data_IF_724464226004
#
_entry.id   IF_724464226004
#
_cell.length_a   1.000
_cell.length_b   1.000
_cell.length_c   1.000
_cell.angle_alpha   90.00
_cell.angle_beta   90.00
_cell.angle_gamma   90.00
#
_symmetry.space_group_name_H-M   'P 1'
#
loop_
_entity.id
_entity.type
_entity.pdbx_description
1 polymer ?
#
# COMPACT_ATOMS: atom_id res chain seq x y z
N UNK A 1 -17.69 -20.69 28.42
CA UNK A 1 -17.07 -19.30 27.84
C UNK A 1 -18.69 -18.62 27.09
N UNK A 2 -19.28 -17.64 28.20
CA UNK A 2 -20.43 -17.06 27.37
C UNK A 2 -19.78 -16.06 26.27
N UNK A 3 -20.75 -15.70 25.11
CA UNK A 3 -20.28 -14.52 24.75
C UNK A 3 -20.84 -13.70 24.46
N UNK A 4 -20.79 -12.10 24.92
CA UNK A 4 -21.74 -10.76 25.58
C UNK A 4 -22.07 -10.30 24.23
N UNK A 5 -23.07 -10.99 23.71
CA UNK A 5 -23.71 -10.16 22.34
C UNK A 5 -24.15 -8.44 22.72
N UNK A 6 -24.40 -8.35 24.14
CA UNK A 6 -24.35 -6.50 24.26
C UNK A 6 -23.45 -5.73 23.89
N UNK A 7 -21.77 -6.50 24.82
CA UNK A 7 -21.12 -5.70 24.53
C UNK A 7 -20.76 -5.79 23.10
N UNK A 8 -20.61 -6.51 21.71
CA UNK A 8 -20.95 -6.38 20.67
C UNK A 8 -21.22 -5.68 19.86
N UNK A 9 -22.58 -5.73 20.06
CA UNK A 9 -23.62 -4.30 19.56
C UNK A 9 -23.26 -3.03 19.53
N UNK A 10 -23.18 -2.86 20.61
CA UNK A 10 -22.61 -2.00 21.18
C UNK A 10 -20.88 -1.20 21.04
N UNK A 11 -20.25 -2.26 20.98
CA UNK A 11 -18.91 -1.63 20.32
C UNK A 11 -18.84 -1.68 18.69
N UNK A 12 -19.87 -2.36 18.48
CA UNK A 12 -19.55 -2.47 16.24
C UNK A 12 -19.79 -0.96 15.83
N UNK A 13 -20.20 -0.09 15.77
CA UNK A 13 -20.41 1.74 15.79
C UNK A 13 -19.27 1.93 15.54
N UNK A 14 -18.46 1.66 16.75
CA UNK A 14 -17.03 2.33 17.06
C UNK A 14 -15.83 1.57 16.01
N UNK A 15 -15.77 0.35 15.73
CA UNK A 15 -15.02 -0.22 14.88
C UNK A 15 -15.14 -0.38 13.79
N UNK A 16 -16.59 -0.18 13.14
CA UNK A 16 -17.01 0.32 11.55
C UNK A 16 -16.55 1.95 11.70
N UNK A 17 -16.27 2.94 12.67
CA UNK A 17 -15.68 4.09 12.35
C UNK A 17 -14.38 3.89 12.19
N UNK A 18 -13.58 3.20 13.22
CA UNK A 18 -12.38 2.63 12.83
C UNK A 18 -12.08 1.81 11.61
N UNK A 19 -12.70 1.05 11.16
CA UNK A 19 -12.72 0.46 9.69
C UNK A 19 -12.71 1.55 8.17
N UNK A 20 -13.20 2.27 8.68
CA UNK A 20 -13.68 3.89 7.78
C UNK A 20 -12.78 5.03 7.75
N UNK A 21 -11.34 4.92 8.83
CA UNK A 21 -10.40 5.53 8.72
C UNK A 21 -9.16 4.37 8.13
N UNK A 22 -9.09 3.20 8.70
CA UNK A 22 -8.33 2.01 8.27
C UNK A 22 -8.09 1.99 6.40
N UNK A 23 -9.45 2.08 6.05
CA UNK A 23 -9.61 2.47 4.20
C UNK A 23 -8.87 3.55 3.91
N UNK A 24 -9.34 4.59 4.67
CA UNK A 24 -9.14 6.17 4.41
C UNK A 24 -7.47 6.18 4.38
N UNK A 25 -7.00 5.73 5.50
CA UNK A 25 -5.23 6.14 5.77
C UNK A 25 -4.94 4.91 4.05
N UNK A 26 -5.44 3.79 4.04
CA UNK A 26 -4.53 2.64 2.86
C UNK A 26 -4.99 3.45 1.42
N UNK A 27 -6.28 4.47 1.07
CA UNK A 27 -6.64 4.84 0.05
C UNK A 27 -5.47 5.97 0.03
N UNK A 28 -5.38 6.83 0.64
CA UNK A 28 -4.00 7.89 0.57
C UNK A 28 -3.22 7.90 0.65
N UNK A 29 -2.32 6.56 1.35
CA UNK A 29 -0.92 5.85 1.37
C UNK A 29 -0.65 5.54 -0.02
N UNK A 30 -1.72 4.42 -0.50
CA UNK A 30 -1.54 4.00 -1.63
C UNK A 30 -1.35 4.77 -3.46
N UNK A 31 -2.96 5.77 -2.70
CA UNK A 31 -2.60 7.11 -3.93
C UNK A 31 -1.37 7.88 -3.58
N UNK A 32 -0.70 8.52 -2.83
CA UNK A 32 0.93 8.85 -2.65
C UNK A 32 1.44 7.99 -2.92
N UNK A 33 1.44 6.66 -2.46
CA UNK A 33 2.89 5.67 -2.73
C UNK A 33 2.42 5.45 -4.21
N UNK A 34 1.45 5.90 -5.38
CA UNK A 34 1.42 5.30 -6.38
C UNK A 34 1.95 6.28 -7.32
N UNK A 35 2.13 7.52 -6.88
CA UNK A 35 3.02 8.81 -7.68
C UNK A 35 4.18 8.54 -7.42
N UNK A 36 4.47 8.23 -6.04
CA UNK A 36 5.67 7.84 -5.76
C UNK A 36 6.79 6.94 -6.46
N UNK A 37 5.78 5.55 -6.26
CA UNK A 37 6.19 4.59 -7.09
C UNK A 37 6.11 4.29 -8.68
N UNK A 38 5.39 5.78 -9.37
CA UNK A 38 5.70 5.91 -10.83
C UNK A 38 6.90 6.73 -11.11
N UNK A 39 7.15 7.72 -10.11
CA UNK A 39 8.42 8.52 -10.63
C UNK A 39 9.55 8.20 -10.02
N UNK A 40 9.58 6.90 -8.99
CA UNK A 40 10.86 5.84 -8.54
C UNK A 40 10.86 5.03 -9.87
N UNK A 41 9.60 4.22 -10.39
CA UNK A 41 10.08 3.16 -11.64
C UNK A 41 10.64 3.61 -12.55
N UNK A 42 9.83 4.95 -13.25
CA UNK A 42 10.54 5.43 -14.18
C UNK A 42 11.87 5.89 -13.83
N UNK A 43 12.42 6.39 -13.21
CA UNK A 43 13.95 6.88 -12.23
C UNK A 43 14.80 5.73 -12.95
N UNK A 44 14.33 4.28 -12.24
CA UNK A 44 15.12 2.93 -12.18
C UNK A 44 15.18 2.31 -14.22
N UNK A 45 14.27 2.95 -15.04
CA UNK A 45 14.45 2.53 -16.29
C UNK A 45 15.08 3.58 -17.34
N UNK A 46 15.27 4.76 -16.51
CA UNK A 46 16.32 5.66 -17.05
C UNK A 46 17.41 5.86 -17.84
N UNK A 47 18.39 6.29 -18.44
CA UNK A 47 19.75 5.85 -18.69
C UNK A 47 20.74 6.69 -18.01
N UNK A 48 20.26 7.55 -17.32
CA UNK A 48 21.01 8.53 -16.05
C UNK A 48 21.79 7.68 -15.30
N UNK A 49 22.60 6.81 -14.65
CA UNK A 49 23.12 6.16 -13.69
C UNK A 49 23.19 6.50 -12.77
N UNK A 50 23.16 7.42 -12.13
CA UNK A 50 23.08 8.55 -10.49
C UNK A 50 21.86 8.51 -10.61
N UNK A 51 20.45 8.74 -11.15
CA UNK A 51 19.36 8.53 -10.75
C UNK A 51 18.83 7.38 -10.81
N UNK A 52 19.26 6.28 -11.63
CA UNK A 52 19.13 5.11 -11.49
C UNK A 52 19.29 4.51 -9.90
N UNK A 53 20.65 4.66 -9.88
CA UNK A 53 21.27 3.93 -8.20
C UNK A 53 20.41 5.33 -7.13
N UNK A 54 20.49 5.81 -7.04
CA UNK A 54 19.57 6.38 -5.80
C UNK A 54 18.13 5.97 -5.72
N UNK A 55 17.18 5.77 -6.73
CA UNK A 55 16.24 4.88 -6.98
C UNK A 55 16.19 3.59 -6.52
N UNK A 56 17.63 2.75 -6.73
CA UNK A 56 17.23 1.58 -6.37
C UNK A 56 17.63 1.64 -4.42
N UNK A 57 18.66 2.29 -4.52
CA UNK A 57 19.23 2.32 -2.81
C UNK A 57 17.68 2.75 -2.18
N UNK A 58 16.36 3.61 -2.72
CA UNK A 58 15.47 4.11 -2.10
C UNK A 58 14.50 2.71 -1.90
N UNK A 59 13.98 1.92 -3.10
CA UNK A 59 13.72 1.18 -2.88
C UNK A 59 14.06 -0.10 -1.95
N UNK A 60 15.46 -0.54 -2.44
CA UNK A 60 16.10 -1.73 -1.53
C UNK A 60 16.50 -1.76 -0.26
N UNK A 61 16.37 -0.34 0.69
CA UNK A 61 15.85 0.35 2.07
C UNK A 61 14.74 0.74 2.48
N UNK A 62 13.96 0.71 2.12
CA UNK A 62 12.53 0.66 1.90
C UNK A 62 12.01 -0.83 2.46
N UNK A 63 12.19 -1.24 1.47
CA UNK A 63 11.34 -2.60 0.96
C UNK A 63 12.21 -4.12 2.25
N UNK A 64 13.74 -3.41 2.77
CA UNK A 64 15.00 -3.69 3.60
C UNK A 64 14.35 -3.86 5.29
N UNK A 65 13.40 -2.61 5.55
CA UNK A 65 13.42 -1.83 6.56
C UNK A 65 11.79 -2.52 6.99
N UNK A 66 11.71 -2.54 8.47
CA UNK A 66 9.79 -3.00 8.81
C UNK A 66 9.62 -1.56 8.58
N UNK A 67 8.08 -1.51 8.21
CA UNK A 67 7.00 -0.53 8.02
C UNK A 67 6.81 0.14 9.70
N UNK A 68 7.32 -0.81 10.68
CA UNK A 68 6.81 -0.31 11.83
C UNK A 68 7.66 0.51 12.45
N UNK A 69 9.21 0.38 12.01
CA UNK A 69 10.12 1.01 11.88
C UNK A 69 10.32 2.00 11.28
N UNK A 70 9.84 2.29 10.11
CA UNK A 70 9.71 3.25 9.43
C UNK A 70 8.55 4.88 9.92
N UNK A 71 7.07 4.08 10.42
CA UNK A 71 6.93 5.18 11.21
C UNK A 71 7.29 5.47 12.40
N UNK A 72 8.08 4.68 13.26
CA UNK A 72 8.73 5.62 14.09
C UNK A 72 9.55 6.32 13.88
N UNK A 73 10.15 6.32 13.12
CA UNK A 73 11.42 7.36 12.52
C UNK A 73 11.03 8.45 11.86
N UNK A 74 9.24 8.11 11.29
CA UNK A 74 8.68 9.57 10.96
C UNK A 74 7.93 10.69 12.04
N UNK A 75 7.38 9.60 13.14
CA UNK A 75 6.66 9.64 13.72
C UNK A 75 7.50 10.52 15.37
N UNK A 76 8.55 9.90 15.73
CA UNK A 76 9.48 9.96 16.81
C UNK A 76 10.69 10.57 16.56
N UNK A 77 11.75 10.53 15.01
CA UNK A 77 12.75 10.48 15.34
C UNK A 77 12.79 11.62 14.71
N UNK A 78 11.70 12.53 13.45
CA UNK A 78 11.63 13.32 12.46
C UNK A 78 11.69 14.38 13.64
N UNK A 79 10.83 14.84 14.21
CA UNK A 79 10.20 15.98 15.33
C UNK A 79 11.85 16.20 15.73
N UNK A 80 12.86 15.82 16.07
CA UNK A 80 13.72 15.48 16.73
C UNK A 80 14.61 16.83 15.61
N UNK A 81 14.49 16.23 14.72
CA UNK A 81 15.74 16.96 13.25
C UNK A 81 14.70 18.26 12.53
N UNK A 82 13.64 18.57 12.63
CA UNK A 82 12.83 19.22 12.09
C UNK A 82 12.26 20.69 13.24
N UNK A 83 12.78 20.21 14.56
CA UNK A 83 12.16 21.01 15.81
C UNK A 83 10.34 21.13 15.63
N UNK A 84 9.79 20.57 15.14
CA UNK A 84 8.49 20.41 15.58
C UNK A 84 7.87 18.74 15.49
N UNK A 85 6.51 19.09 16.49
CA UNK A 85 6.15 17.84 16.35
C UNK A 85 4.93 17.54 14.98
N UNK A 86 5.04 16.57 14.38
CA UNK A 86 4.11 15.48 13.74
C UNK A 86 3.32 15.13 14.06
N UNK A 87 2.38 15.82 13.37
CA UNK A 87 0.62 15.30 14.06
C UNK A 87 0.61 13.63 13.31
N UNK A 88 -0.33 12.55 14.41
CA UNK A 88 0.35 11.33 13.73
C UNK A 88 -0.30 10.80 12.44
N UNK A 89 -1.98 11.53 12.14
CA UNK A 89 -1.81 11.89 10.58
C UNK A 89 -1.25 11.64 9.54
N UNK A 90 -0.21 12.92 9.52
CA UNK A 90 0.36 13.22 8.98
C UNK A 90 1.43 12.15 8.94
N UNK A 91 1.70 11.69 10.10
CA UNK A 91 3.06 10.66 10.25
C UNK A 91 3.17 9.10 9.40
N UNK A 92 1.82 8.80 9.41
CA UNK A 92 1.16 6.98 9.32
C UNK A 92 0.71 7.71 7.69
N UNK A 93 0.39 8.33 7.32
CA UNK A 93 0.28 8.75 5.76
C UNK A 93 1.43 8.71 5.01
N UNK A 94 2.16 9.74 5.58
CA UNK A 94 4.01 9.56 5.14
C UNK A 94 4.45 8.24 4.80
N UNK A 95 4.22 7.99 6.35
CA UNK A 95 5.87 6.36 6.63
C UNK A 95 4.96 5.61 5.46
N UNK A 96 3.83 5.00 5.69
CA UNK A 96 2.68 4.42 4.68
C UNK A 96 2.99 4.57 3.20
N UNK A 97 2.89 5.85 2.57
CA UNK A 97 3.14 6.45 1.08
C UNK A 97 4.30 6.19 0.97
N UNK A 98 5.28 6.27 1.11
CA UNK A 98 6.94 6.26 1.40
C UNK A 98 7.13 4.40 1.35
N UNK A 99 6.60 3.89 2.08
CA UNK A 99 7.00 2.15 1.76
C UNK A 99 5.75 1.65 0.75
N UNK A 100 4.76 1.84 0.19
CA UNK A 100 4.06 1.61 -0.64
C UNK A 100 4.65 2.07 -1.61
N UNK A 101 5.07 3.10 -1.66
CA UNK A 101 5.75 3.61 -3.00
C UNK A 101 6.93 3.07 -3.71
N UNK A 102 8.35 2.50 -2.48
CA UNK A 102 9.21 1.26 -2.60
C UNK A 102 8.42 -0.04 -3.56
N UNK A 103 7.07 -0.50 -2.70
CA UNK A 103 6.66 -2.21 -3.85
C UNK A 103 6.03 -1.13 -4.71
N UNK A 104 5.24 -0.14 -4.93
CA UNK A 104 4.71 0.08 -6.24
C UNK A 104 5.96 0.57 -7.33
N UNK A 105 7.09 1.03 -7.02
CA UNK A 105 8.09 1.56 -7.88
C UNK A 105 8.76 -0.74 -8.48
N UNK A 106 8.73 -1.31 -7.58
CA UNK A 106 9.35 -2.94 -7.58
C UNK A 106 8.02 -3.25 -8.60
N UNK A 107 6.88 -3.41 -8.25
CA UNK A 107 5.69 -3.48 -9.22
C UNK A 107 5.75 -3.18 -10.91
N UNK A 108 6.11 -1.78 -11.25
CA UNK A 108 6.11 -1.25 -12.23
C UNK A 108 7.27 -1.69 -13.26
N UNK A 109 8.83 -2.23 -12.69
CA UNK A 109 9.51 -2.36 -13.05
C UNK A 109 9.53 -4.25 -13.40
N UNK A 110 8.61 -4.63 -12.26
CA UNK A 110 8.87 -6.36 -13.01
C UNK A 110 7.48 -6.47 -13.83
N UNK A 111 6.56 -5.69 -14.44
CA UNK A 111 5.55 -5.75 -14.79
C UNK A 111 6.10 -5.78 -16.44
N UNK A 112 6.85 -4.27 -16.72
CA UNK A 112 7.47 -4.00 -17.96
C UNK A 112 8.69 -4.96 -17.67
N UNK A 113 9.38 -5.49 -17.21
CA UNK A 113 10.27 -6.50 -17.65
C UNK A 113 9.64 -7.90 -17.57
N UNK A 114 8.77 -8.56 -17.47
CA UNK A 114 7.79 -9.29 -17.86
C UNK A 114 7.50 -9.16 -19.39
N UNK A 115 7.58 -8.11 -19.54
CA UNK A 115 7.38 -8.48 -21.25
C UNK A 115 8.64 -8.93 -22.07
N UNK A 116 7.89 -9.59 -22.87
CA UNK A 116 9.15 -10.56 -23.53
C UNK A 116 9.68 -9.53 -24.73
N UNK A 117 11.88 -9.49 -24.66
CA UNK A 117 12.23 -8.78 -25.17
C UNK A 117 12.32 -8.76 -26.65
N UNK A 118 11.38 -9.67 -27.25
CA UNK A 118 11.42 -9.69 -28.59
C UNK A 118 10.71 -8.73 -28.73
N UNK A 119 9.63 -8.48 -28.19
CA UNK A 119 8.76 -7.03 -28.51
C UNK A 119 9.28 -5.58 -28.66
N UNK A 120 10.17 -5.78 -27.70
CA UNK A 120 10.99 -4.37 -27.88
C UNK A 120 12.19 -4.69 -29.43
N UNK A 121 12.30 -5.39 -29.83
CA UNK A 121 13.13 -5.82 -31.18
C UNK A 121 12.43 -6.11 -32.14
N UNK A 122 11.32 -6.80 -32.02
CA UNK A 122 10.25 -6.55 -33.48
C UNK A 122 9.79 -4.80 -33.89
N UNK A 123 9.32 -4.46 -32.73
CA UNK A 123 9.16 -2.71 -32.57
C UNK A 123 10.27 -1.71 -33.17
N UNK A 124 11.48 -2.08 -32.82
CA UNK A 124 13.08 -1.61 -33.47
C UNK A 124 13.40 -1.96 -34.59
N UNK A 125 12.67 -3.28 -34.98
CA UNK A 125 12.70 -3.64 -36.91
C UNK A 125 12.13 -3.22 -37.77
N UNK A 126 10.81 -2.36 -37.37
CA UNK A 126 10.05 -1.96 -37.90
C UNK A 126 10.20 -0.66 -37.98
N UNK A 127 11.47 0.17 -37.05
CA UNK A 127 11.72 1.59 -37.26
C UNK A 127 11.21 2.61 -36.22
N UNK A 128 10.58 1.82 -35.58
CA UNK A 128 10.13 2.45 -34.41
C UNK A 128 11.24 2.69 -33.28
N UNK A 129 10.92 3.91 -32.70
CA UNK A 129 12.07 4.83 -31.79
C UNK A 129 12.05 3.56 -30.01
N UNK A 130 12.91 3.68 -29.54
CA UNK A 130 12.67 3.11 -28.20
C UNK A 130 11.34 3.37 -27.45
N UNK A 131 11.67 4.98 -27.27
CA UNK A 131 10.11 5.48 -26.77
C UNK A 131 8.57 5.05 -27.24
N UNK A 132 8.19 5.26 -28.76
CA UNK A 132 7.54 4.73 -29.58
C UNK A 132 7.12 3.02 -28.97
N UNK A 133 8.17 2.01 -29.05
CA UNK A 133 7.65 1.22 -29.08
C UNK A 133 7.37 0.70 -27.54
N UNK A 134 7.84 1.24 -26.55
CA UNK A 134 7.92 1.73 -25.20
C UNK A 134 6.26 1.79 -24.76
N UNK A 135 5.88 3.00 -25.74
CA UNK A 135 4.86 3.64 -25.24
C UNK A 135 3.16 2.50 -26.15
N UNK A 136 3.61 2.34 -27.10
CA UNK A 136 2.43 1.57 -28.01
C UNK A 136 2.85 0.34 -27.96
N UNK A 137 3.99 -0.56 -27.53
CA UNK A 137 4.00 -1.89 -27.60
C UNK A 137 3.82 -2.35 -26.12
N UNK A 138 5.18 -2.32 -25.45
CA UNK A 138 5.55 -2.55 -24.00
C UNK A 138 4.02 -2.06 -23.13
N UNK A 139 3.90 -1.09 -23.08
CA UNK A 139 3.20 0.07 -21.82
C UNK A 139 1.94 -0.68 -21.56
N UNK A 140 1.10 -0.75 -22.66
CA UNK A 140 -0.10 -1.42 -22.98
C UNK A 140 -0.19 -2.66 -22.43
N UNK A 141 0.85 -3.92 -22.49
CA UNK A 141 0.91 -4.81 -21.98
C UNK A 141 1.38 -5.27 -20.54
N UNK A 142 2.46 -4.50 -20.08
CA UNK A 142 3.06 -3.94 -18.82
C UNK A 142 1.61 -3.47 -18.25
N UNK A 143 0.62 -2.31 -18.38
CA UNK A 143 -0.19 -2.39 -17.97
C UNK A 143 -0.91 -3.34 -17.07
N UNK A 144 -1.49 -3.79 -18.19
CA UNK A 144 -2.49 -5.23 -17.98
C UNK A 144 -1.69 -6.70 -16.97
N UNK A 145 -0.52 -6.42 -16.77
CA UNK A 145 0.06 -7.36 -15.99
C UNK A 145 0.81 -6.47 -14.28
N UNK A 146 0.45 -5.50 -14.28
CA UNK A 146 0.63 -4.37 -13.23
C UNK A 146 -0.56 -4.50 -12.12
N UNK A 147 -1.59 -4.36 -12.98
CA UNK A 147 -2.96 -3.93 -11.85
C UNK A 147 -2.92 -5.58 -11.07
N UNK A 148 -3.04 -6.51 -10.94
CA UNK A 148 -3.08 -7.02 -10.09
C UNK A 148 -2.44 -7.24 -8.93
N UNK A 149 -0.88 -7.15 -9.39
CA UNK A 149 0.29 -6.90 -8.25
C UNK A 149 -0.36 -5.51 -7.40
N UNK A 150 -1.09 -4.69 -8.19
CA UNK A 150 -0.76 -3.25 -7.74
C UNK A 150 -2.28 -3.05 -6.66
N UNK A 151 -3.05 -4.54 -7.20
CA UNK A 151 -4.32 -4.76 -6.16
C UNK A 151 -4.13 -5.71 -4.98
N UNK A 152 -3.05 -5.96 -4.63
CA UNK A 152 -2.29 -7.00 -3.86
C UNK A 152 -1.64 -6.16 -2.83
N UNK A 153 -0.83 -5.13 -3.53
CA UNK A 153 -0.65 -4.19 -2.67
C UNK A 153 -1.31 -3.78 -1.90
N UNK A 154 -2.57 -2.82 -2.20
CA UNK A 154 -3.50 -2.26 -1.61
C UNK A 154 -4.30 -3.07 -0.61
N UNK A 155 -4.27 -4.56 -0.82
CA UNK A 155 -5.26 -5.23 0.37
C UNK A 155 -3.74 -5.38 1.40
N UNK A 156 -2.32 -5.73 1.15
CA UNK A 156 -1.14 -5.56 1.82
C UNK A 156 -1.55 -4.77 2.88
N UNK A 157 -1.18 -3.39 2.61
CA UNK A 157 -1.75 -1.94 3.04
C UNK A 157 -2.68 -1.87 3.60
N UNK A 158 -3.81 -1.98 3.41
CA UNK A 158 -4.91 -2.19 4.29
C UNK A 158 -4.79 -2.81 5.77
N UNK A 159 -3.87 -4.06 5.57
CA UNK A 159 -3.88 -4.66 6.97
C UNK A 159 -2.55 -4.21 7.89
N UNK A 160 -1.23 -3.60 6.72
CA UNK A 160 -0.43 -3.08 7.44
C UNK A 160 -0.79 -1.55 8.16
N UNK A 161 -1.87 -0.89 7.77
CA UNK A 161 -2.34 0.47 8.06
C UNK A 161 -2.45 -0.05 10.18
N UNK A 162 -2.85 -0.97 9.68
CA UNK A 162 -2.79 -1.75 11.91
C UNK A 162 -2.11 -1.07 12.60
N UNK A 163 -0.15 -1.24 11.74
CA UNK A 163 0.67 -0.72 12.99
C UNK A 163 0.86 0.85 13.03
N UNK A 164 -0.19 1.50 12.50
CA UNK A 164 -0.06 2.74 12.81
C UNK A 164 -0.58 2.74 13.90
N UNK A 165 -1.49 2.19 15.03
CA UNK A 165 -2.14 2.23 16.20
C UNK A 165 -0.84 2.20 16.97
N UNK A 166 -0.19 1.85 16.84
CA UNK A 166 1.27 2.04 18.05
C UNK A 166 1.78 3.77 18.25
N UNK A 167 1.47 4.15 17.16
CA UNK A 167 1.71 6.01 17.91
C UNK A 167 0.43 6.63 18.20
N UNK A 168 -0.72 5.69 18.14
CA UNK A 168 -1.84 6.22 18.77
C UNK A 168 -2.93 6.60 18.08
N UNK A 169 -2.82 5.95 17.04
CA UNK A 169 -3.77 6.93 15.75
C UNK A 169 -4.70 5.96 15.81
N UNK A 170 -6.46 6.29 15.69
CA UNK A 170 -7.54 5.36 16.05
C UNK A 170 -8.13 4.59 14.90
N UNK A 171 -7.44 3.96 14.24
CA UNK A 171 -7.99 3.26 13.37
C UNK A 171 -8.54 2.08 14.05
N UNK A 172 -9.11 1.02 12.89
CA UNK A 172 -9.88 -0.35 13.42
C UNK A 172 -8.91 -0.90 14.95
N UNK A 173 -7.74 -1.27 14.51
CA UNK A 173 -7.02 -1.49 15.83
C UNK A 173 -6.94 -1.23 17.08
N UNK A 174 -6.72 0.13 16.93
CA UNK A 174 -6.55 1.11 18.23
C UNK A 174 -8.02 1.23 19.00
N UNK A 175 -8.96 0.89 18.05
CA UNK A 175 -10.05 1.49 18.79
C UNK A 175 -10.73 -0.28 19.20
N UNK A 176 -10.23 -1.21 18.98
CA UNK A 176 -10.27 -2.34 19.12
C UNK A 176 -9.64 -2.54 21.15
N UNK A 177 -8.20 -2.24 20.88
CA UNK A 177 -7.68 -2.10 21.98
C UNK A 177 -7.66 -1.38 23.34
N UNK A 178 -8.58 0.37 23.15
CA UNK A 178 -9.31 1.05 23.57
C UNK A 178 -10.88 0.25 23.85
N UNK A 179 -11.49 -0.51 23.40
CA UNK A 179 -12.70 -0.86 23.81
C UNK A 179 -12.24 -2.36 24.94
N UNK A 180 -11.24 -2.81 24.29
CA UNK A 180 -10.75 -4.13 25.31
C UNK A 180 -10.07 -3.08 26.49
N UNK A 181 -9.53 -2.50 26.42
CA UNK A 181 -9.09 -2.07 28.05
C UNK A 181 -9.52 -1.01 29.06
N UNK A 182 -11.28 -1.00 28.73
CA UNK A 182 -12.42 -0.53 29.45
C UNK A 182 -13.23 -1.72 29.67
N UNK A 183 -12.88 -2.90 28.97
CA UNK A 183 -14.03 -4.18 28.91
C UNK A 183 -13.65 -5.41 29.43
N UNK A 184 -12.27 -5.62 29.23
CA UNK A 184 -11.55 -6.86 29.22
C UNK A 184 -11.65 -8.07 28.46
N UNK A 185 -12.63 -7.79 27.74
CA UNK A 185 -13.23 -8.94 26.48
C UNK A 185 -12.34 -8.75 25.45
N UNK A 186 -11.60 -9.38 25.09
CA UNK A 186 -10.17 -9.43 24.48
C UNK A 186 -10.54 -10.76 23.54
N UNK A 187 -11.26 -11.56 23.48
CA UNK A 187 -12.13 -12.21 22.76
C UNK A 187 -12.85 -12.20 21.49
N UNK A 188 -14.21 -11.48 22.12
CA UNK A 188 -15.00 -10.79 21.66
C UNK A 188 -14.65 -9.79 20.27
N UNK A 189 -13.55 -8.81 21.49
CA UNK A 189 -13.80 -7.33 20.32
C UNK A 189 -12.42 -7.87 19.23
N UNK A 190 -11.38 -8.62 19.29
CA UNK A 190 -10.70 -9.07 18.64
C UNK A 190 -11.50 -10.28 17.38
N UNK A 191 -12.26 -11.03 17.86
CA UNK A 191 -12.85 -11.57 16.69
C UNK A 191 -13.71 -10.47 15.93
N UNK A 192 -14.17 -9.44 16.53
CA UNK A 192 -15.13 -8.64 15.61
C UNK A 192 -14.00 -8.03 14.47
N UNK A 193 -13.10 -7.55 15.15
CA UNK A 193 -11.83 -6.59 14.43
C UNK A 193 -11.20 -7.57 13.31
N UNK A 194 -11.10 -8.81 13.47
CA UNK A 194 -10.52 -9.95 13.05
C UNK A 194 -12.17 -9.86 11.36
N UNK A 195 -12.97 -9.89 11.67
CA UNK A 195 -14.05 -10.41 11.00
C UNK A 195 -14.24 -9.21 9.85
N UNK A 196 -14.12 -7.89 10.39
CA UNK A 196 -14.49 -6.43 10.37
C UNK A 196 -13.22 -6.69 8.90
N UNK A 197 -11.72 -6.84 8.99
CA UNK A 197 -10.51 -6.56 8.38
C UNK A 197 -10.95 -7.47 7.40
N UNK A 198 -11.49 -9.01 7.24
CA UNK A 198 -11.84 -10.00 6.11
C UNK A 198 -13.12 -9.35 5.58
N UNK A 199 -14.18 -8.94 5.84
CA UNK A 199 -15.00 -8.40 4.88
C UNK A 199 -14.45 -7.00 4.17
N UNK A 200 -13.38 -6.34 4.85
CA UNK A 200 -12.99 -5.35 4.06
C UNK A 200 -12.03 -5.90 2.98
N UNK A 201 -11.17 -6.92 3.39
CA UNK A 201 -10.20 -7.70 2.35
C UNK A 201 -11.20 -8.32 1.33
N UNK A 202 -11.99 -8.79 1.33
CA UNK A 202 -13.10 -9.58 0.72
C UNK A 202 -13.31 -8.75 -0.38
N UNK A 203 -14.13 -7.94 0.24
CA UNK A 203 -14.55 -6.42 -0.85
C UNK A 203 -13.64 -5.89 -1.95
N UNK A 204 -12.44 -5.96 -0.73
CA UNK A 204 -11.76 -4.98 -2.18
C UNK A 204 -11.31 -6.13 -3.20
N UNK A 205 -10.83 -7.43 -2.65
CA UNK A 205 -10.28 -8.34 -3.47
C UNK A 205 -11.32 -8.72 -4.60
N UNK A 206 -12.33 -8.94 -4.20
CA UNK A 206 -13.94 -8.54 -5.39
C UNK A 206 -13.52 -7.40 -6.24
N UNK A 207 -13.45 -6.14 -5.88
CA UNK A 207 -13.44 -5.25 -6.85
C UNK A 207 -12.04 -5.63 -7.42
N UNK A 208 -10.65 -5.52 -7.04
CA UNK A 208 -9.83 -5.88 -7.79
C UNK A 208 -9.63 -7.05 -8.99
N UNK A 209 -10.49 -8.23 -8.79
CA UNK A 209 -10.94 -9.36 -9.48
C UNK A 209 -11.40 -8.74 -10.68
N UNK A 210 -12.54 -8.03 -10.36
CA UNK A 210 -13.41 -7.30 -11.35
C UNK A 210 -12.27 -6.18 -12.20
N UNK A 211 -11.58 -5.61 -11.86
CA UNK A 211 -11.11 -4.64 -12.54
C UNK A 211 -9.93 -5.69 -13.43
N UNK A 212 -9.08 -6.61 -12.80
CA UNK A 212 -8.50 -7.70 -13.58
C UNK A 212 -9.24 -8.11 -15.20
N UNK A 213 -10.19 -8.61 -14.33
CA UNK A 213 -11.52 -9.19 -15.75
C UNK A 213 -11.25 -8.23 -17.11
N UNK A 214 -11.56 -6.92 -17.01
CA UNK A 214 -11.62 -6.39 -17.84
C UNK A 214 -10.84 -5.76 -18.51
N UNK A 215 -9.47 -6.00 -17.93
CA UNK A 215 -8.20 -5.70 -18.44
C UNK A 215 -7.23 -7.35 -19.31
N UNK A 216 -7.78 -8.20 -18.84
CA UNK A 216 -7.75 -9.04 -19.59
C UNK A 216 -8.58 -9.58 -20.74
N UNK A 217 -8.07 -8.81 -21.31
CA UNK A 217 -8.65 -8.87 -22.74
C UNK A 217 -7.99 -10.07 -23.42
N UNK A 218 -8.81 -11.43 -24.07
CA UNK A 218 -8.67 -12.35 -24.81
C UNK A 218 -7.60 -12.18 -25.87
#
# INVERSE_FOLDING_TARGET
>A
MNLNFDLIASSFPLLLAGAAITVEITALSVGFGLLIGCMVGIARLCNVKALRYLANIYVDFIRGTSLLVQIFLVYFALPGIIGSRVDPFFAAISACSINSGAYIAEIFRAGIQSIDQGQMEAGRSLGMTWAQTMRYIIMPQAFKRIIPPLGNEFIAMLKDSSLVSVIGFEELTRRGQLIIARTYASFEIWMCVALIYLVMVFLVARFVGVLERKFETK
#
